data_IF_582394405913
#
_entry.id   IF_582394405913
#
_cell.length_a   1.000
_cell.length_b   1.000
_cell.length_c   1.000
_cell.angle_alpha   90.00
_cell.angle_beta   90.00
_cell.angle_gamma   90.00
#
_symmetry.space_group_name_H-M   'P 1'
#
loop_
_entity.id
_entity.type
_entity.pdbx_description
1 polymer ?
#
# COMPACT_ATOMS: atom_id res chain seq x y z
N UNK A 1 -3.49 6.64 -15.59
CA UNK A 1 -3.88 6.98 -14.19
C UNK A 1 -4.66 6.00 -13.11
N UNK A 2 -4.26 4.98 -12.53
CA UNK A 2 -4.92 4.26 -11.56
C UNK A 2 -5.39 4.67 -10.05
N UNK A 3 -6.55 5.59 -9.87
CA UNK A 3 -6.89 6.55 -9.08
C UNK A 3 -6.93 5.25 -7.54
N UNK A 4 -6.82 4.28 -7.43
CA UNK A 4 -6.84 2.89 -6.10
C UNK A 4 -6.17 1.91 -6.78
N UNK A 5 -4.96 2.26 -7.28
CA UNK A 5 -3.78 1.66 -7.22
C UNK A 5 -3.54 1.24 -6.03
N UNK A 6 -3.20 -0.16 -5.33
CA UNK A 6 -3.30 -1.12 -4.57
C UNK A 6 -4.70 -1.60 -3.77
N UNK A 7 -5.89 -1.01 -4.17
CA UNK A 7 -6.94 -1.25 -3.85
C UNK A 7 -6.92 -3.13 -3.82
N UNK A 8 -6.76 -3.72 -5.18
CA UNK A 8 -6.92 -4.85 -5.66
C UNK A 8 -5.37 -5.64 -5.03
N UNK A 9 -5.08 -6.34 -4.71
CA UNK A 9 -3.71 -7.15 -4.61
C UNK A 9 -3.77 -7.15 -6.34
N UNK A 10 -2.38 -7.00 -6.43
CA UNK A 10 -1.32 -7.17 -7.62
C UNK A 10 -0.33 -8.38 -7.51
N UNK A 11 -0.34 -9.44 -8.47
CA UNK A 11 0.27 -10.08 -8.26
C UNK A 11 1.79 -9.92 -8.51
N UNK A 12 2.34 -10.32 -7.68
CA UNK A 12 4.55 -9.94 -7.82
C UNK A 12 4.89 -11.28 -7.90
N UNK A 13 6.19 -11.41 -8.73
CA UNK A 13 6.61 -12.49 -8.95
C UNK A 13 8.31 -12.05 -9.30
N UNK A 14 9.25 -12.41 -8.74
CA UNK A 14 10.54 -11.88 -9.23
C UNK A 14 11.53 -13.43 -8.59
N UNK A 15 12.32 -13.89 -10.15
CA UNK A 15 12.95 -14.66 -9.64
C UNK A 15 14.42 -14.45 -9.11
N UNK A 16 15.15 -15.56 -8.81
CA UNK A 16 16.12 -15.18 -7.97
C UNK A 16 16.97 -16.40 -8.33
N UNK A 17 18.39 -16.70 -9.04
CA UNK A 17 19.50 -17.64 -8.88
C UNK A 17 19.45 -18.07 -7.25
N UNK A 18 19.77 -17.48 -6.28
CA UNK A 18 19.58 -17.96 -4.79
C UNK A 18 19.10 -19.01 -4.42
N UNK A 19 19.47 -19.93 -3.82
CA UNK A 19 18.58 -20.76 -2.90
C UNK A 19 17.76 -20.11 -2.08
N UNK A 20 16.48 -20.49 -1.76
CA UNK A 20 15.67 -19.76 -1.23
C UNK A 20 15.68 -19.27 0.62
N UNK A 21 16.80 -20.34 1.51
CA UNK A 21 16.84 -20.48 2.19
C UNK A 21 17.84 -18.34 2.70
N UNK A 22 18.79 -18.52 1.52
CA UNK A 22 19.65 -17.96 1.59
C UNK A 22 19.11 -16.39 1.06
N UNK A 23 18.14 -16.72 -0.23
CA UNK A 23 17.51 -15.21 -0.53
C UNK A 23 16.24 -14.78 0.47
N UNK A 24 15.91 -15.67 1.64
CA UNK A 24 15.27 -15.21 2.89
C UNK A 24 15.98 -14.70 3.39
N UNK A 25 17.56 -15.01 4.07
CA UNK A 25 18.77 -14.25 4.91
C UNK A 25 18.72 -13.13 4.08
N UNK A 26 18.91 -12.70 3.05
CA UNK A 26 19.81 -11.55 2.52
C UNK A 26 18.32 -10.23 2.31
N UNK A 27 16.97 -11.07 1.98
CA UNK A 27 16.33 -9.89 2.24
C UNK A 27 15.64 -9.62 4.02
N UNK A 28 15.99 -10.40 4.46
CA UNK A 28 16.12 -10.39 6.30
C UNK A 28 16.88 -9.48 6.47
N UNK A 29 18.54 -9.25 6.16
CA UNK A 29 18.96 -8.57 6.73
C UNK A 29 19.19 -7.22 5.77
N UNK A 30 18.57 -6.89 4.72
CA UNK A 30 17.98 -5.98 4.06
C UNK A 30 17.24 -5.07 4.48
N UNK A 31 16.19 -5.57 5.53
CA UNK A 31 14.86 -4.87 6.07
C UNK A 31 15.32 -4.30 7.78
N UNK A 32 15.29 -2.95 7.88
CA UNK A 32 15.23 -1.93 9.23
C UNK A 32 14.48 -2.58 9.75
N UNK A 33 14.70 -1.96 10.95
CA UNK A 33 13.63 -2.61 12.17
C UNK A 33 12.74 -2.01 11.64
N UNK A 34 11.40 -2.14 12.93
CA UNK A 34 10.19 -1.70 13.20
C UNK A 34 10.62 -0.36 13.90
N UNK A 35 11.19 -0.19 14.95
CA UNK A 35 11.56 0.72 15.51
C UNK A 35 12.11 2.07 15.05
N UNK A 36 13.13 1.74 13.90
CA UNK A 36 13.96 2.63 12.74
C UNK A 36 12.50 3.31 12.06
N UNK A 37 11.77 2.81 11.68
CA UNK A 37 10.54 2.52 10.83
C UNK A 37 9.25 3.93 11.94
N UNK A 38 9.33 3.87 13.16
CA UNK A 38 8.53 4.72 13.76
C UNK A 38 8.95 5.83 13.86
N UNK A 39 10.30 6.04 13.59
CA UNK A 39 10.85 7.71 13.51
C UNK A 39 10.59 8.21 12.12
N UNK A 40 11.08 7.25 11.45
CA UNK A 40 11.30 7.24 9.91
C UNK A 40 12.47 8.15 9.28
N UNK A 41 12.94 7.98 8.15
CA UNK A 41 14.16 8.23 7.60
C UNK A 41 14.04 10.00 7.84
N UNK A 42 14.93 11.02 8.06
CA UNK A 42 15.29 12.24 8.05
C UNK A 42 15.06 12.91 6.72
N UNK A 43 14.12 14.25 6.70
CA UNK A 43 14.54 14.19 5.34
C UNK A 43 15.81 14.62 4.43
N UNK A 44 15.43 14.02 3.16
CA UNK A 44 16.78 14.02 2.88
C UNK A 44 17.31 12.28 2.32
N UNK A 45 17.05 11.48 3.64
CA UNK A 45 17.58 10.25 3.50
C UNK A 45 17.16 9.36 2.60
N UNK A 46 17.44 8.09 2.16
CA UNK A 46 16.84 7.53 0.96
C UNK A 46 15.71 6.73 2.12
N UNK A 47 15.00 6.36 0.99
CA UNK A 47 13.62 5.29 1.55
C UNK A 47 14.22 4.17 2.53
N UNK A 48 13.35 4.04 3.72
CA UNK A 48 13.61 2.50 4.22
C UNK A 48 12.62 1.54 3.96
N UNK A 49 13.08 0.55 4.37
CA UNK A 49 12.07 -0.67 3.90
C UNK A 49 12.02 -1.48 5.28
N UNK A 50 10.67 -1.51 5.90
CA UNK A 50 10.31 -2.03 7.07
C UNK A 50 9.41 -3.19 7.17
N UNK A 51 9.61 -4.45 7.75
CA UNK A 51 8.64 -4.98 8.08
C UNK A 51 9.09 -6.44 8.50
N UNK A 52 8.52 -7.33 8.43
CA UNK A 52 8.76 -8.73 8.89
C UNK A 52 9.42 -9.91 7.72
N UNK A 53 10.26 -10.38 8.00
CA UNK A 53 10.58 -11.50 6.84
C UNK A 53 11.23 -13.01 7.96
N UNK A 54 10.44 -14.13 7.69
CA UNK A 54 10.11 -15.18 8.24
C UNK A 54 10.95 -16.57 7.06
N UNK A 55 11.31 -17.27 7.61
CA UNK A 55 11.21 -18.98 6.90
C UNK A 55 9.82 -18.84 5.75
N UNK A 56 8.77 -18.45 6.06
CA UNK A 56 7.82 -19.04 5.20
C UNK A 56 6.84 -18.08 4.53
N UNK A 57 7.22 -16.85 5.26
CA UNK A 57 5.80 -15.57 4.82
C UNK A 57 6.97 -13.84 5.11
N UNK A 58 6.93 -13.19 4.58
CA UNK A 58 7.42 -11.76 4.46
C UNK A 58 6.37 -10.81 4.53
N UNK A 59 6.18 -9.97 4.97
CA UNK A 59 5.57 -8.86 4.95
C UNK A 59 6.34 -7.35 5.10
N UNK A 60 6.40 -6.64 3.91
CA UNK A 60 7.20 -5.73 3.28
C UNK A 60 6.18 -4.22 3.35
N UNK A 61 6.71 -3.20 3.73
CA UNK A 61 6.20 -1.89 3.51
C UNK A 61 7.21 -0.94 3.55
N UNK A 62 7.25 0.05 2.95
CA UNK A 62 8.64 1.41 3.01
C UNK A 62 7.83 2.50 3.67
N UNK A 63 8.85 3.40 3.91
CA UNK A 63 8.82 4.57 5.09
C UNK A 63 9.40 5.39 3.94
N UNK A 64 9.08 6.57 3.84
CA UNK A 64 9.47 8.12 3.17
C UNK A 64 10.02 8.96 4.22
N UNK A 65 10.25 10.22 4.18
CA UNK A 65 10.93 10.73 5.03
C UNK A 65 10.11 12.16 4.89
N UNK A 66 9.51 12.45 5.78
CA UNK A 66 7.96 13.75 6.02
C UNK A 66 6.96 12.64 5.95
N UNK A 67 6.82 11.47 5.47
CA UNK A 67 5.57 11.30 4.76
C UNK A 67 5.01 10.02 4.98
N UNK A 68 3.88 10.01 6.38
CA UNK A 68 3.34 8.95 6.94
C UNK A 68 1.87 8.72 6.52
N UNK A 69 1.81 7.65 5.57
CA UNK A 69 0.34 7.17 5.19
C UNK A 69 -0.26 5.80 5.28
N UNK A 70 -1.11 5.79 6.03
CA UNK A 70 -1.74 4.61 6.44
C UNK A 70 -2.50 3.81 4.77
N UNK A 71 -2.37 4.46 3.94
CA UNK A 71 -3.01 3.92 2.59
C UNK A 71 -1.01 3.39 1.81
N UNK A 72 -0.42 3.81 2.15
CA UNK A 72 0.90 2.98 1.53
C UNK A 72 1.01 1.49 1.54
N UNK A 73 1.46 0.88 0.06
CA UNK A 73 1.34 -0.46 -0.06
C UNK A 73 2.23 -1.10 0.47
N UNK A 74 1.70 -2.33 0.77
CA UNK A 74 2.08 -3.62 1.66
C UNK A 74 2.60 -4.67 0.82
N UNK A 75 3.25 -5.37 0.83
CA UNK A 75 4.30 -6.68 -0.12
C UNK A 75 3.75 -7.84 0.86
N UNK A 76 3.06 -8.52 0.72
CA UNK A 76 2.72 -9.60 1.59
C UNK A 76 3.24 -11.19 0.77
N UNK A 77 4.01 -11.83 0.68
CA UNK A 77 4.56 -12.98 0.17
C UNK A 77 5.37 -14.03 0.55
N UNK A 78 5.90 -15.29 0.09
CA UNK A 78 7.01 -15.84 0.28
C UNK A 78 7.85 -16.06 -0.65
N UNK A 79 9.21 -16.48 -0.51
CA UNK A 79 10.09 -17.12 -1.41
C UNK A 79 10.33 -19.06 -1.32
N UNK A 80 9.50 -19.23 -2.73
CA UNK A 80 9.59 -20.39 -2.83
C UNK A 80 10.62 -21.30 -3.71
N UNK A 81 10.94 -22.30 -3.49
CA UNK A 81 12.43 -22.60 -4.12
C UNK A 81 11.84 -22.90 -5.71
N UNK A 82 12.91 -22.94 -6.83
CA UNK A 82 12.22 -22.95 -8.50
C UNK A 82 13.67 -22.85 -8.94
N UNK A 83 13.68 -25.03 -9.58
CA UNK A 83 14.83 -25.26 -9.93
C UNK A 83 16.14 -25.42 -9.41
N UNK A 84 17.02 -24.45 -9.74
CA UNK A 84 18.15 -24.54 -9.14
C UNK A 84 18.29 -23.38 -8.36
N UNK A 85 17.36 -22.15 -7.94
CA UNK A 85 16.98 -20.93 -7.50
C UNK A 85 16.26 -21.26 -6.98
N UNK A 86 15.41 -19.85 -6.66
CA UNK A 86 13.91 -19.69 -5.86
C UNK A 86 13.36 -18.37 -6.15
N UNK A 87 12.01 -17.84 -6.12
CA UNK A 87 11.36 -17.13 -6.46
C UNK A 87 10.55 -16.52 -5.48
N UNK A 88 10.51 -15.27 -5.49
CA UNK A 88 9.30 -14.30 -5.08
C UNK A 88 8.25 -14.48 -4.98
N UNK A 89 7.36 -14.99 -4.72
CA UNK A 89 5.91 -15.05 -5.00
C UNK A 89 4.78 -14.25 -3.99
N UNK A 90 4.10 -13.46 -4.19
CA UNK A 90 3.11 -12.35 -3.33
C UNK A 90 2.42 -11.64 -3.96
N UNK A 91 1.38 -10.86 -2.70
CA UNK A 91 0.80 -9.83 -3.79
C UNK A 91 0.94 -8.26 -2.95
N UNK A 92 1.10 -7.56 -3.58
CA UNK A 92 1.21 -5.48 -3.06
C UNK A 92 -0.21 -5.00 -3.37
N UNK A 93 -0.56 -4.18 -1.91
CA UNK A 93 -1.43 -3.46 -2.19
C UNK A 93 -1.66 -3.07 -1.16
N UNK A 94 -2.73 -2.25 -0.35
CA UNK A 94 -3.40 -1.60 0.53
C UNK A 94 -2.92 -2.67 2.02
N UNK A 95 -2.59 -2.28 2.85
CA UNK A 95 -2.96 -2.81 4.11
C UNK A 95 -4.51 -3.32 4.64
N UNK A 96 -4.93 -4.35 4.48
CA UNK A 96 -6.32 -4.52 4.86
C UNK A 96 -7.12 -3.66 6.22
N UNK A 97 -6.45 -2.74 7.25
CA UNK A 97 -7.29 -2.01 7.68
C UNK A 97 -7.27 -0.52 6.79
N UNK A 98 -6.39 -0.33 6.37
CA UNK A 98 -6.70 0.59 5.42
C UNK A 98 -8.31 0.69 4.06
N UNK A 99 -7.91 -0.68 3.41
CA UNK A 99 -9.31 -1.33 2.41
C UNK A 99 -10.58 -1.07 3.92
N UNK A 100 -10.48 -1.70 5.00
CA UNK A 100 -11.98 -2.00 5.95
C UNK A 100 -11.97 -0.38 6.06
N UNK A 101 -10.89 0.79 6.29
CA UNK A 101 -11.79 2.43 7.00
C UNK A 101 -12.27 2.37 5.65
N UNK A 102 -11.49 2.76 4.11
CA UNK A 102 -12.05 3.26 3.35
C UNK A 102 -13.29 2.45 2.47
N UNK A 103 -13.88 1.16 3.50
CA UNK A 103 -15.01 0.82 3.25
C UNK A 103 -16.04 1.42 4.19
N UNK A 104 -15.80 1.62 5.13
CA UNK A 104 -16.28 1.72 6.46
C UNK A 104 -16.91 3.72 6.02
N UNK A 105 -15.80 4.41 5.91
CA UNK A 105 -15.91 5.61 5.73
C UNK A 105 -17.03 6.05 4.01
N UNK A 106 -16.79 4.93 3.49
CA UNK A 106 -17.67 5.15 2.20
C UNK A 106 -18.95 4.72 2.67
N UNK A 107 -19.42 3.69 3.20
CA UNK A 107 -20.55 3.11 3.70
C UNK A 107 -21.56 4.57 4.80
N UNK A 108 -20.60 5.08 5.66
CA UNK A 108 -20.74 6.40 6.48
C UNK A 108 -20.79 7.57 5.69
N UNK A 109 -20.20 7.38 4.79
CA UNK A 109 -20.77 8.96 3.92
C UNK A 109 -22.18 8.59 2.87
N UNK A 110 -22.24 6.96 2.38
CA UNK A 110 -23.44 7.41 1.46
C UNK A 110 -24.76 7.15 2.82
N UNK A 111 -24.78 6.57 3.86
CA UNK A 111 -25.53 7.15 4.67
C UNK A 111 -25.93 8.22 5.01
N UNK A 112 -25.07 8.90 5.38
CA UNK A 112 -24.67 10.64 5.39
C UNK A 112 -25.78 11.52 4.64
N UNK A 113 -25.24 10.70 2.81
CA UNK A 113 -26.54 11.09 1.40
C UNK A 113 -27.41 10.89 2.21
N UNK A 114 -27.80 9.49 2.38
CA UNK A 114 -29.54 9.53 2.01
C UNK A 114 -29.70 10.43 3.51
N UNK A 115 -29.82 10.36 4.50
CA UNK A 115 -30.14 10.87 5.65
C UNK A 115 -30.56 12.26 5.09
N UNK A 116 -29.41 13.32 4.60
CA UNK A 116 -29.11 14.72 3.86
C UNK A 116 -30.93 15.02 3.04
N UNK A 117 -30.55 13.71 2.12
CA UNK A 117 -31.84 13.71 0.88
C UNK A 117 -32.84 13.22 1.48
N UNK A 118 -32.89 12.20 2.38
CA UNK A 118 -34.27 11.79 3.10
C UNK A 118 -35.01 13.04 4.40
N UNK A 119 -34.42 14.03 4.64
CA UNK A 119 -34.71 14.51 5.90
C UNK A 119 -34.72 16.22 5.87
N UNK A 120 -33.86 16.41 4.22
CA UNK A 120 -33.56 17.90 3.63
C UNK A 120 -34.15 18.65 2.71
N UNK A 121 -34.14 17.11 1.18
CA UNK A 121 -33.85 17.43 0.32
C UNK A 121 -36.09 17.20 0.11
N UNK A 122 -36.03 15.60 0.24
CA UNK A 122 -37.48 15.34 0.26
C UNK A 122 -38.41 15.99 0.52
N UNK A 123 -38.49 16.83 1.92
CA UNK A 123 -39.65 17.64 2.21
C UNK A 123 -39.91 18.53 1.80
N UNK A 124 -38.82 19.51 1.02
CA UNK A 124 -39.20 20.60 0.37
C UNK A 124 -38.91 20.21 -0.91
N UNK A 125 -39.77 19.10 -1.85
CA UNK A 125 -39.95 18.40 -3.09
C UNK A 125 -41.35 19.64 -3.63
N UNK A 126 -41.55 20.65 -4.12
CA UNK A 126 -41.85 21.57 -4.27
C UNK A 126 -42.02 23.22 -3.73
N UNK A 127 -40.94 23.41 -2.97
CA UNK A 127 -40.24 24.38 -2.81
C UNK A 127 -38.70 24.47 -3.65
N UNK A 128 -37.99 25.96 -3.95
CA UNK A 128 -36.60 25.46 -4.46
C UNK A 128 -35.81 24.71 -3.80
N UNK A 129 -35.19 23.63 -4.33
CA UNK A 129 -34.19 22.89 -3.39
C UNK A 129 -32.79 23.96 -3.35
N UNK A 130 -32.64 23.47 -1.70
CA UNK A 130 -31.73 24.37 -1.62
C UNK A 130 -30.43 24.40 -1.89
N UNK A 131 -29.77 25.17 -2.69
CA UNK A 131 -28.29 25.07 -3.44
C UNK A 131 -27.08 24.27 -2.35
N UNK A 132 -27.09 24.31 -1.14
CA UNK A 132 -26.48 24.67 -0.05
C UNK A 132 -26.44 23.18 0.02
N UNK A 133 -27.45 22.23 0.03
CA UNK A 133 -27.56 21.23 0.92
C UNK A 133 -26.83 19.76 -0.14
N UNK A 134 -27.71 20.12 -1.71
CA UNK A 134 -27.00 19.61 -2.72
C UNK A 134 -25.13 19.72 -2.88
N UNK A 135 -24.98 20.59 -2.72
CA UNK A 135 -23.33 21.10 -2.71
C UNK A 135 -22.88 20.11 -1.72
N UNK A 136 -23.42 20.38 -0.21
CA UNK A 136 -22.62 19.73 0.70
C UNK A 136 -22.82 18.06 0.78
N UNK A 137 -23.73 17.64 -0.28
CA UNK A 137 -23.77 16.17 -0.12
C UNK A 137 -22.59 15.92 -1.43
N UNK A 138 -22.74 16.71 -2.16
CA UNK A 138 -21.59 16.53 -3.53
C UNK A 138 -19.92 16.60 -3.03
N UNK A 139 -20.00 17.40 -1.95
CA UNK A 139 -18.89 17.43 -1.81
C UNK A 139 -17.95 16.72 -0.71
N UNK A 140 -18.82 16.00 0.41
CA UNK A 140 -18.50 15.03 1.24
C UNK A 140 -18.36 13.52 0.37
N UNK A 141 -19.39 13.52 -0.56
CA UNK A 141 -19.08 12.48 -1.85
C UNK A 141 -17.48 12.18 -2.54
N UNK A 142 -17.66 13.75 -3.12
CA UNK A 142 -16.33 14.23 -3.48
C UNK A 142 -14.94 13.53 -2.57
N UNK A 143 -15.24 14.24 -1.63
CA UNK A 143 -13.91 13.98 -0.37
C UNK A 143 -13.46 13.11 0.10
N UNK A 144 -14.68 11.71 0.34
CA UNK A 144 -14.64 10.51 0.46
C UNK A 144 -13.86 9.44 -0.49
N UNK A 145 -14.52 9.68 -1.72
CA UNK A 145 -13.63 9.24 -2.69
C UNK A 145 -11.83 9.49 -3.16
N UNK A 146 -11.97 11.79 -3.03
CA UNK A 146 -10.56 11.93 -3.40
C UNK A 146 -9.54 11.63 -2.93
N UNK A 147 -9.54 12.03 -1.23
CA UNK A 147 -8.91 11.30 0.06
C UNK A 147 -8.12 9.99 -0.62
N UNK A 148 -8.59 9.01 -0.38
CA UNK A 148 -8.17 7.62 -0.55
C UNK A 148 -7.50 7.43 -2.12
N UNK A 149 -8.15 8.06 -3.11
CA UNK A 149 -7.24 7.99 -4.24
C UNK A 149 -6.43 8.78 -4.51
N UNK A 150 -6.38 9.89 -3.37
CA UNK A 150 -5.33 10.94 -3.52
C UNK A 150 -3.72 10.29 -2.65
N UNK A 151 -4.24 9.29 -1.75
CA UNK A 151 -3.31 8.88 -0.98
C UNK A 151 -2.93 7.58 -1.43
N UNK A 152 -3.72 7.14 -2.17
CA UNK A 152 -3.01 5.81 -3.55
C UNK A 152 -2.28 6.45 -4.39
N UNK A 153 -2.51 7.42 -4.92
CA UNK A 153 -1.70 8.21 -6.40
C UNK A 153 0.04 8.06 -5.06
N UNK A 154 -0.15 8.96 -3.98
CA UNK A 154 1.23 9.03 -3.28
C UNK A 154 1.64 7.70 -2.94
N UNK A 155 0.98 6.73 -3.01
CA UNK A 155 1.74 5.25 -2.54
C UNK A 155 2.13 4.78 -3.65
N UNK A 156 1.98 4.90 -5.18
CA UNK A 156 2.01 4.20 -6.23
C UNK A 156 3.70 4.16 -6.41
N UNK A 157 4.62 4.82 -5.80
CA UNK A 157 5.74 5.22 -6.27
C UNK A 157 6.42 4.34 -5.37
N UNK A 158 5.61 3.90 -4.20
CA UNK A 158 6.43 3.11 -3.05
C UNK A 158 6.04 1.64 -3.13
N UNK A 159 5.09 1.34 -4.05
CA UNK A 159 4.66 0.09 -4.36
C UNK A 159 5.98 -0.37 -5.50
N UNK A 160 6.41 0.59 -6.00
CA UNK A 160 7.19 0.40 -7.51
C UNK A 160 8.91 -0.17 -7.11
N UNK A 161 9.40 1.03 -5.80
CA UNK A 161 9.98 0.92 -4.62
C UNK A 161 10.22 -0.42 -4.34
N UNK A 162 9.21 -1.02 -3.43
CA UNK A 162 9.69 -2.46 -3.11
C UNK A 162 9.29 -3.46 -3.74
N UNK A 163 8.78 -3.50 -5.14
CA UNK A 163 9.42 -4.14 -5.76
C UNK A 163 10.65 -4.37 -6.44
N UNK A 164 10.98 -2.80 -6.53
CA UNK A 164 12.75 -3.01 -7.27
C UNK A 164 13.54 -2.95 -6.40
N UNK A 165 13.42 -2.84 -4.75
CA UNK A 165 13.93 -2.96 -3.98
C UNK A 165 14.74 -4.76 -3.61
N UNK A 166 13.41 -5.40 -4.09
CA UNK A 166 13.54 -7.24 -3.93
C UNK A 166 13.85 -7.90 -4.78
N UNK A 167 13.91 -7.08 -6.20
CA UNK A 167 14.52 -7.45 -7.11
C UNK A 167 16.22 -7.24 -7.60
N UNK A 168 16.37 -5.84 -6.43
CA UNK A 168 18.00 -5.59 -6.59
C UNK A 168 18.66 -6.59 -5.78
N UNK A 169 17.89 -6.66 -4.27
CA UNK A 169 18.59 -7.51 -2.93
C UNK A 169 18.90 -9.16 -3.61
N UNK A 170 18.25 -9.77 -4.65
CA UNK A 170 17.93 -10.86 -5.34
C UNK A 170 19.08 -10.84 -6.41
N UNK A 171 19.51 -10.16 -6.78
CA UNK A 171 20.09 -9.89 -7.62
C UNK A 171 21.72 -9.68 -7.62
N UNK A 172 21.86 -8.67 -6.81
CA UNK A 172 23.50 -8.42 -6.22
C UNK A 172 23.78 -9.04 -5.20
N UNK A 173 23.22 -9.80 -4.38
CA UNK A 173 24.04 -10.92 -3.67
C UNK A 173 24.28 -11.99 -4.55
N UNK A 174 23.58 -12.35 -5.60
CA UNK A 174 23.85 -13.59 -6.43
C UNK A 174 24.92 -13.23 -7.31
N UNK A 175 25.24 -11.85 -7.61
CA UNK A 175 26.74 -11.34 -9.06
C UNK A 175 28.17 -11.35 -7.54
N UNK A 176 27.56 -10.68 -5.96
CA UNK A 176 28.80 -11.05 -5.38
C UNK A 176 29.46 -12.89 -4.81
N UNK A 177 28.12 -13.42 -4.67
CA UNK A 177 28.64 -15.16 -4.79
C UNK A 177 29.23 -15.78 -6.35
N UNK A 178 28.83 -15.41 -7.55
CA UNK A 178 29.79 -15.89 -8.34
C UNK A 178 31.26 -15.21 -8.23
N UNK A 179 31.66 -14.36 -7.35
CA UNK A 179 32.76 -14.44 -7.85
C UNK A 179 33.83 -14.69 -6.79
N UNK A 180 33.45 -15.91 -5.73
CA UNK A 180 34.36 -16.51 -4.84
C UNK A 180 34.43 -18.27 -5.22
#
# INVERSE_FOLDING_TARGET
MRLFSGWRPERVEVASPLPAAEAVRCLALGVASWRDGVFGPGPGEPRLVVGRVTSHWLILSTRRPGVRNGWSPVLHGQVVPDGTGSRFVGTIGWHPLARAFTVVALVVSAAMVAVIETQVVWPHVGHRPSTGAAVGVLGLAAFSLALPAFASLLGVADGEYLCRWVATVLEEDASAGSAR
#
